data_IF_573045802202
#
_entry.id   IF_573045802202
#
_cell.length_a   1.000
_cell.length_b   1.000
_cell.length_c   1.000
_cell.angle_alpha   90.00
_cell.angle_beta   90.00
_cell.angle_gamma   90.00
#
_symmetry.space_group_name_H-M   'P 1'
#
loop_
_entity.id
_entity.type
_entity.pdbx_description
1 polymer ?
#
# COMPACT_ATOMS: atom_id res chain seq x y z
N UNK A 1 50.54 28.13 12.72
CA UNK A 1 50.42 27.38 13.49
C UNK A 1 49.06 27.14 14.73
N UNK A 2 48.02 26.37 14.68
CA UNK A 2 46.96 26.32 15.79
C UNK A 2 45.95 27.47 15.51
N UNK A 3 44.64 26.73 15.31
CA UNK A 3 43.66 25.46 15.05
C UNK A 3 42.52 25.70 14.89
N UNK A 4 42.16 25.20 13.78
CA UNK A 4 41.71 23.75 13.80
C UNK A 4 40.40 23.75 14.71
N UNK A 5 38.72 23.19 14.03
CA UNK A 5 37.85 22.42 14.65
C UNK A 5 36.34 23.17 14.59
N UNK A 6 35.70 23.02 14.30
CA UNK A 6 34.45 22.65 13.82
C UNK A 6 33.67 23.02 12.70
N UNK A 7 33.91 21.91 12.10
CA UNK A 7 32.50 21.39 10.87
C UNK A 7 32.66 19.66 10.54
N UNK A 8 32.81 19.15 11.63
CA UNK A 8 32.46 17.66 11.53
C UNK A 8 30.62 17.76 11.99
N UNK A 9 30.07 17.97 10.84
CA UNK A 9 29.10 17.31 11.12
C UNK A 9 29.06 15.84 10.21
N UNK A 10 28.94 15.51 11.69
CA UNK A 10 29.07 13.48 11.33
C UNK A 10 27.64 13.38 10.82
N UNK A 11 27.60 12.74 10.13
CA UNK A 11 26.62 12.13 8.97
C UNK A 11 25.58 11.45 9.98
N UNK A 12 23.93 11.78 9.17
CA UNK A 12 23.10 11.07 10.65
C UNK A 12 23.62 9.28 10.99
N UNK A 13 24.10 9.34 12.08
CA UNK A 13 24.14 7.88 11.95
C UNK A 13 23.05 6.89 12.27
N UNK A 14 22.93 5.92 11.39
CA UNK A 14 21.67 5.37 11.30
C UNK A 14 21.83 3.86 12.21
N UNK A 15 21.12 3.75 13.20
CA UNK A 15 21.24 2.77 14.36
C UNK A 15 21.04 1.30 14.35
N UNK A 16 20.93 0.02 14.17
CA UNK A 16 20.48 -0.69 14.75
C UNK A 16 20.16 -0.94 16.32
N UNK A 17 19.23 -0.45 16.74
CA UNK A 17 18.92 -0.68 18.35
C UNK A 17 17.79 -1.66 18.68
N UNK A 18 17.47 -2.38 20.29
CA UNK A 18 16.52 -3.08 20.57
C UNK A 18 16.40 -2.33 21.71
N UNK A 19 15.01 -2.08 21.94
CA UNK A 19 14.37 -2.01 22.83
C UNK A 19 12.89 -3.19 23.49
N UNK A 20 12.35 -2.88 24.65
CA UNK A 20 11.62 -4.06 25.27
C UNK A 20 10.46 -2.59 25.31
N UNK A 21 9.53 -3.69 24.38
CA UNK A 21 8.03 -2.41 24.57
C UNK A 21 6.79 -3.38 24.61
N UNK A 22 6.12 -3.05 25.56
CA UNK A 22 4.79 -3.78 25.56
C UNK A 22 5.32 -5.46 26.19
N UNK A 23 5.69 -6.07 26.59
CA UNK A 23 6.43 -7.36 26.86
C UNK A 23 7.40 -7.91 25.58
N UNK A 24 7.26 -7.56 24.47
CA UNK A 24 8.62 -8.01 23.33
C UNK A 24 9.64 -6.97 22.93
N UNK A 25 11.00 -8.17 22.80
CA UNK A 25 11.92 -7.42 22.71
C UNK A 25 11.81 -6.63 20.85
N UNK A 26 11.67 -5.77 20.86
CA UNK A 26 11.58 -4.80 19.65
C UNK A 26 13.15 -4.18 18.90
N UNK A 27 13.36 -4.91 17.96
CA UNK A 27 14.80 -4.46 16.97
C UNK A 27 14.22 -3.16 16.21
N UNK A 28 14.96 -1.86 16.09
CA UNK A 28 14.25 -0.69 15.46
C UNK A 28 15.60 -0.31 14.93
N UNK A 29 15.63 0.76 13.85
CA UNK A 29 16.54 1.58 12.98
C UNK A 29 16.03 2.98 13.73
N UNK A 30 17.47 3.05 14.06
CA UNK A 30 17.37 4.92 14.79
C UNK A 30 18.07 5.75 13.50
N UNK A 31 17.87 6.64 13.26
CA UNK A 31 18.07 8.04 12.22
C UNK A 31 18.11 8.95 13.12
N UNK A 32 19.68 10.02 13.38
CA UNK A 32 19.12 10.94 13.94
C UNK A 32 19.56 12.28 12.49
N UNK A 33 18.86 13.07 13.21
CA UNK A 33 18.91 14.41 11.67
C UNK A 33 18.89 15.94 12.35
N UNK A 34 19.67 16.79 11.64
CA UNK A 34 19.82 18.38 12.33
C UNK A 34 18.27 18.73 11.80
N UNK A 35 17.91 18.83 10.80
CA UNK A 35 16.53 19.05 9.91
C UNK A 35 15.41 18.84 10.50
N UNK A 36 15.47 17.30 11.82
CA UNK A 36 14.11 17.42 12.46
C UNK A 36 13.86 18.15 14.03
N UNK A 37 12.53 18.15 14.55
CA UNK A 37 12.34 19.26 15.48
C UNK A 37 11.67 18.28 16.62
N UNK A 38 10.84 16.75 15.91
CA UNK A 38 10.22 15.81 16.56
C UNK A 38 10.86 14.47 16.41
N UNK A 39 10.20 13.35 17.87
CA UNK A 39 10.69 12.36 17.07
C UNK A 39 9.28 11.75 15.99
N UNK A 40 10.05 11.31 15.51
CA UNK A 40 8.80 10.24 14.55
C UNK A 40 9.05 8.80 14.60
N UNK A 41 7.43 8.23 14.20
CA UNK A 41 7.82 6.43 14.50
C UNK A 41 7.22 6.27 12.79
N UNK A 42 7.82 5.31 12.35
CA UNK A 42 7.58 4.76 11.43
C UNK A 42 7.55 3.49 10.81
N UNK A 43 6.86 2.69 11.08
CA UNK A 43 6.48 1.43 10.64
C UNK A 43 6.21 0.42 9.24
N UNK A 44 7.17 -0.46 8.86
CA UNK A 44 6.63 -0.88 7.90
C UNK A 44 7.18 -2.62 7.43
N UNK A 45 7.44 -3.09 6.47
CA UNK A 45 7.93 -4.38 6.43
C UNK A 45 9.13 -4.98 6.84
N UNK A 46 9.79 -3.51 7.19
CA UNK A 46 11.22 -4.02 7.22
C UNK A 46 11.71 -3.36 8.93
N UNK A 47 10.34 -3.63 9.60
CA UNK A 47 10.30 -3.50 11.23
C UNK A 47 10.23 -1.62 11.58
N UNK A 48 10.66 -1.27 12.98
CA UNK A 48 10.13 0.13 12.67
C UNK A 48 11.56 0.52 12.77
N UNK A 49 11.00 1.82 12.13
CA UNK A 49 12.51 3.04 12.09
C UNK A 49 11.96 4.36 12.91
N UNK A 50 12.66 5.07 13.65
CA UNK A 50 12.88 6.03 14.76
C UNK A 50 13.33 7.18 13.98
N UNK A 51 12.67 8.15 14.16
CA UNK A 51 13.80 9.20 13.29
C UNK A 51 13.57 10.24 14.16
N UNK A 52 14.75 10.80 15.12
CA UNK A 52 14.98 12.05 16.04
C UNK A 52 15.67 12.94 15.45
N UNK A 53 15.58 14.26 16.46
CA UNK A 53 16.61 15.72 16.39
C UNK A 53 17.92 14.66 16.60
N UNK A 54 19.63 15.18 16.17
CA UNK A 54 20.55 15.24 16.06
C UNK A 54 20.97 15.45 18.09
N UNK A 55 20.46 15.83 18.78
CA UNK A 55 20.51 16.43 20.18
C UNK A 55 19.27 15.63 21.02
N UNK A 56 18.46 15.54 20.81
CA UNK A 56 17.62 14.46 20.93
C UNK A 56 18.27 13.39 22.13
N UNK A 57 17.83 13.87 23.61
CA UNK A 57 18.41 12.75 24.50
C UNK A 57 17.63 11.12 24.73
N UNK A 58 18.87 10.12 24.92
CA UNK A 58 18.31 8.82 25.15
C UNK A 58 16.71 8.73 25.82
N UNK A 59 16.53 9.42 26.96
CA UNK A 59 15.17 9.62 27.94
C UNK A 59 14.04 10.03 27.36
N UNK A 60 14.76 10.90 26.05
CA UNK A 60 13.20 11.37 25.61
C UNK A 60 12.86 10.36 24.25
N UNK A 61 13.35 9.69 23.97
CA UNK A 61 13.66 8.63 22.96
C UNK A 61 12.77 7.44 23.41
N UNK A 62 13.27 6.69 25.01
CA UNK A 62 12.78 6.16 25.82
C UNK A 62 11.43 6.27 26.11
N UNK A 63 10.98 7.40 26.79
CA UNK A 63 9.59 7.96 26.99
C UNK A 63 8.62 7.65 25.90
N UNK A 64 9.34 8.20 24.78
CA UNK A 64 7.62 8.69 23.50
C UNK A 64 8.00 6.98 22.95
N UNK A 65 8.87 6.00 23.12
CA UNK A 65 8.70 4.52 22.68
C UNK A 65 7.82 3.58 23.59
N UNK A 66 7.83 3.79 24.65
CA UNK A 66 7.17 3.33 26.08
C UNK A 66 5.57 4.09 25.78
N UNK A 67 5.34 5.14 25.64
CA UNK A 67 4.64 5.67 25.53
C UNK A 67 3.21 5.15 24.18
N UNK A 68 3.91 5.12 23.26
CA UNK A 68 3.73 4.32 22.16
C UNK A 68 4.03 2.54 21.99
N UNK A 69 3.91 1.92 22.96
CA UNK A 69 4.96 0.64 23.07
C UNK A 69 3.47 -0.34 22.52
N UNK A 70 2.29 -0.13 23.22
CA UNK A 70 1.20 -0.90 22.72
C UNK A 70 0.78 -0.92 21.28
N UNK A 71 0.48 0.89 20.42
CA UNK A 71 0.56 1.16 19.49
C UNK A 71 1.69 0.59 18.14
N UNK A 72 3.24 0.59 18.47
CA UNK A 72 4.61 -0.27 18.45
C UNK A 72 3.84 -1.89 17.88
N UNK A 73 4.13 -2.29 18.78
CA UNK A 73 3.67 -3.81 18.80
C UNK A 73 2.35 -4.16 18.16
N UNK A 74 1.13 -3.16 18.14
CA UNK A 74 0.14 -3.82 17.76
C UNK A 74 0.39 -3.94 15.91
N UNK A 75 0.83 -2.56 15.52
CA UNK A 75 1.21 -2.16 14.17
C UNK A 75 2.57 -3.43 14.26
N UNK A 76 3.74 -3.83 14.43
CA UNK A 76 4.73 -4.63 13.77
C UNK A 76 4.08 -6.08 14.07
N UNK A 77 2.78 -6.58 15.06
CA UNK A 77 2.48 -7.84 15.06
C UNK A 77 1.68 -8.10 13.66
N UNK A 78 0.44 -6.90 13.45
CA UNK A 78 -0.10 -6.26 11.99
C UNK A 78 0.97 -7.04 10.74
N UNK A 79 2.70 -5.94 10.78
CA UNK A 79 2.93 -6.22 9.81
C UNK A 79 3.50 -7.45 9.37
N UNK A 80 3.57 -8.49 10.54
CA UNK A 80 4.30 -9.84 10.65
C UNK A 80 3.19 -10.55 10.47
N UNK A 81 2.27 -10.72 10.89
CA UNK A 81 1.06 -11.55 10.29
C UNK A 81 1.11 -11.10 8.64
N UNK A 82 0.97 -10.18 8.05
CA UNK A 82 0.83 -10.09 7.00
C UNK A 82 2.05 -10.15 6.09
N UNK A 83 3.18 -10.77 6.04
CA UNK A 83 4.05 -10.97 4.80
C UNK A 83 3.44 -12.17 4.48
N UNK A 84 3.46 -11.70 2.58
CA UNK A 84 2.82 -12.36 1.93
C UNK A 84 3.13 -13.55 1.75
N UNK A 85 2.84 -14.49 2.12
CA UNK A 85 2.58 -16.43 1.76
C UNK A 85 3.28 -15.93 0.15
N UNK A 86 4.73 -16.18 0.29
CA UNK A 86 5.55 -16.30 -1.00
C UNK A 86 4.62 -17.20 -2.21
N UNK A 87 3.91 -16.32 -2.91
CA UNK A 87 3.22 -17.18 -4.11
C UNK A 87 4.13 -17.87 -5.00
N UNK A 88 3.93 -19.47 -4.87
CA UNK A 88 4.55 -20.21 -5.75
C UNK A 88 4.55 -20.62 -6.88
N UNK A 89 3.56 -19.08 -7.76
CA UNK A 89 3.51 -19.53 -8.98
C UNK A 89 3.31 -20.81 -9.89
N UNK A 90 2.56 -21.75 -9.24
CA UNK A 90 2.30 -22.81 -9.43
C UNK A 90 0.95 -23.55 -10.06
N UNK A 91 0.94 -24.10 -10.82
CA UNK A 91 -0.42 -24.61 -11.63
C UNK A 91 -1.32 -24.77 -9.90
N UNK A 92 -2.74 -24.82 -9.83
CA UNK A 92 -3.53 -24.86 -8.64
C UNK A 92 -3.72 -23.41 -7.93
N UNK A 93 -2.87 -22.99 -7.79
CA UNK A 93 -2.70 -21.94 -6.93
C UNK A 93 -3.71 -20.91 -6.90
N UNK A 94 -4.03 -20.50 -5.57
CA UNK A 94 -5.43 -19.48 -5.84
C UNK A 94 -4.75 -18.14 -6.05
N UNK A 95 -5.69 -17.28 -6.74
CA UNK A 95 -5.22 -16.18 -6.91
C UNK A 95 -6.66 -15.41 -6.56
N UNK A 96 -6.54 -14.27 -5.90
CA UNK A 96 -7.70 -13.26 -5.22
C UNK A 96 -8.22 -12.40 -6.53
N UNK A 97 -9.39 -12.39 -6.81
CA UNK A 97 -10.09 -11.35 -7.47
C UNK A 97 -11.21 -11.10 -7.67
N UNK A 98 -11.91 -9.55 -7.06
CA UNK A 98 -12.84 -8.73 -6.80
C UNK A 98 -13.44 -9.84 -5.75
N UNK A 99 -13.18 -10.02 -4.97
CA UNK A 99 -13.27 -10.73 -3.74
C UNK A 99 -13.72 -11.88 -3.82
N UNK A 100 -13.28 -12.52 -4.63
CA UNK A 100 -13.31 -14.20 -5.18
C UNK A 100 -11.92 -14.77 -5.27
N UNK A 101 -11.70 -15.85 -5.47
CA UNK A 101 -10.51 -16.47 -6.00
C UNK A 101 -10.59 -17.21 -7.02
N UNK A 102 -9.41 -17.24 -8.16
CA UNK A 102 -9.22 -17.36 -9.32
C UNK A 102 -8.04 -19.10 -8.82
N UNK A 103 -8.29 -19.89 -9.89
CA UNK A 103 -7.49 -20.99 -10.18
C UNK A 103 -6.99 -20.96 -10.88
N UNK A 104 -5.64 -20.47 -10.41
CA UNK A 104 -4.36 -20.90 -11.88
C UNK A 104 -4.06 -21.89 -12.60
N UNK A 105 -4.31 -21.84 -13.61
CA UNK A 105 -3.67 -23.35 -14.72
C UNK A 105 -2.65 -22.71 -15.24
N UNK A 106 -1.82 -23.39 -15.63
CA UNK A 106 -0.26 -23.60 -16.36
C UNK A 106 -0.79 -24.74 -17.69
N UNK A 107 -0.75 -23.74 -19.08
CA UNK A 107 -0.37 -24.66 -19.99
C UNK A 107 0.61 -24.12 -20.77
N UNK A 108 1.54 -25.16 -21.31
CA UNK A 108 2.63 -25.40 -22.24
C UNK A 108 2.08 -25.40 -23.55
N UNK A 109 2.57 -24.36 -24.22
CA UNK A 109 2.69 -24.23 -25.97
C UNK A 109 3.52 -23.66 -26.35
N UNK A 110 3.81 -24.01 -27.39
CA UNK A 110 4.89 -23.54 -28.68
C UNK A 110 4.97 -21.93 -28.99
N UNK A 111 4.00 -21.31 -28.16
CA UNK A 111 3.73 -19.91 -28.55
C UNK A 111 3.30 -19.74 -27.33
N UNK A 112 3.86 -18.76 -26.59
CA UNK A 112 3.48 -17.34 -25.43
C UNK A 112 1.93 -16.49 -25.64
N UNK A 113 0.40 -16.87 -25.02
CA UNK A 113 -0.18 -16.50 -25.67
C UNK A 113 -0.63 -15.53 -24.24
N UNK A 114 -1.56 -13.88 -24.40
CA UNK A 114 -2.51 -13.84 -23.40
C UNK A 114 -2.50 -14.54 -22.19
N UNK A 115 -2.49 -14.13 -21.19
CA UNK A 115 -3.64 -15.18 -19.94
C UNK A 115 -5.03 -14.69 -20.48
N UNK A 116 -6.31 -16.08 -20.36
CA UNK A 116 -7.35 -15.71 -19.87
C UNK A 116 -8.00 -16.74 -18.92
N UNK A 117 -8.72 -15.80 -18.46
CA UNK A 117 -9.88 -16.16 -17.44
C UNK A 117 -11.20 -16.84 -18.48
N UNK A 118 -11.48 -18.28 -17.57
CA UNK A 118 -12.43 -19.22 -17.78
C UNK A 118 -13.27 -18.80 -16.80
N UNK A 119 -14.20 -18.77 -16.17
CA UNK A 119 -14.99 -18.86 -15.15
C UNK A 119 -14.31 -18.66 -13.89
N UNK A 120 -13.58 -19.36 -13.24
CA UNK A 120 -13.10 -19.32 -11.92
C UNK A 120 -11.37 -19.64 -11.80
N UNK A 121 -10.83 -19.44 -13.15
CA UNK A 121 -9.73 -20.55 -13.12
C UNK A 121 -9.20 -19.10 -14.36
N UNK A 122 -7.75 -18.75 -14.08
CA UNK A 122 -6.91 -17.96 -14.99
C UNK A 122 -6.13 -19.04 -15.72
N UNK A 123 -5.85 -18.87 -17.05
CA UNK A 123 -5.39 -19.85 -17.63
C UNK A 123 -3.60 -19.35 -18.22
N UNK A 124 -2.51 -19.64 -18.25
CA UNK A 124 -1.69 -18.56 -18.03
C UNK A 124 -0.88 -19.78 -19.12
N UNK A 125 0.13 -19.33 -20.77
CA UNK A 125 0.17 -20.51 -21.77
C UNK A 125 1.73 -19.18 -21.55
N UNK A 126 3.16 -20.45 -21.41
CA UNK A 126 4.19 -20.69 -21.35
C UNK A 126 4.96 -21.37 -21.87
N UNK A 127 5.88 -21.43 -22.91
CA UNK A 127 6.78 -22.58 -22.98
C UNK A 127 6.89 -23.82 -22.36
N UNK A 128 7.56 -24.63 -22.82
CA UNK A 128 8.29 -25.56 -21.76
C UNK A 128 9.54 -25.19 -20.78
N UNK A 129 9.59 -24.38 -21.43
CA UNK A 129 11.34 -23.79 -20.53
C UNK A 129 10.64 -22.67 -19.36
N UNK A 130 9.23 -22.84 -18.47
CA UNK A 130 9.04 -21.48 -18.13
C UNK A 130 9.65 -21.61 -16.44
N UNK A 131 10.30 -20.25 -16.38
CA UNK A 131 9.94 -20.30 -14.81
C UNK A 131 9.39 -19.51 -14.25
N UNK A 132 8.82 -19.86 -12.98
CA UNK A 132 7.98 -19.16 -11.45
C UNK A 132 7.70 -17.78 -12.32
N UNK A 133 8.46 -17.07 -12.95
CA UNK A 133 9.10 -15.44 -12.93
C UNK A 133 8.22 -15.10 -13.99
N UNK A 134 7.81 -16.17 -15.50
CA UNK A 134 7.39 -16.00 -16.13
C UNK A 134 6.08 -15.69 -16.04
N UNK A 135 5.40 -16.69 -15.18
CA UNK A 135 4.12 -17.34 -14.96
C UNK A 135 3.61 -15.69 -13.76
N UNK A 136 4.74 -15.68 -12.78
CA UNK A 136 4.04 -13.88 -12.17
C UNK A 136 4.07 -12.85 -13.28
N UNK A 137 5.05 -12.49 -14.02
CA UNK A 137 4.45 -11.74 -15.25
C UNK A 137 2.91 -12.08 -15.90
N UNK A 138 3.20 -12.72 -16.44
CA UNK A 138 1.96 -13.20 -16.76
C UNK A 138 0.63 -12.68 -16.22
N UNK A 139 0.25 -13.43 -14.90
CA UNK A 139 -0.87 -12.89 -14.37
C UNK A 139 -0.54 -11.38 -13.70
N UNK A 140 0.65 -10.84 -13.55
CA UNK A 140 1.11 -9.59 -13.27
C UNK A 140 -0.11 -8.11 -14.44
N UNK A 141 0.67 -8.91 -16.16
CA UNK A 141 -0.10 -8.34 -17.09
C UNK A 141 -1.76 -8.38 -17.35
N UNK A 142 -1.98 -9.65 -17.06
CA UNK A 142 -3.20 -9.48 -16.78
C UNK A 142 -4.07 -8.38 -15.82
N UNK A 143 -3.59 -8.84 -14.75
CA UNK A 143 -4.40 -7.94 -13.89
C UNK A 143 -4.30 -6.54 -14.19
N UNK A 144 -3.62 -5.93 -14.65
CA UNK A 144 -3.13 -4.37 -15.65
C UNK A 144 -4.14 -4.32 -16.30
N UNK A 145 -4.58 -5.27 -17.57
CA UNK A 145 -5.33 -5.32 -18.53
C UNK A 145 -6.53 -5.33 -17.84
N UNK A 146 -6.60 -6.07 -16.95
CA UNK A 146 -8.92 -6.30 -16.40
C UNK A 146 -8.56 -5.15 -14.88
N UNK A 147 -7.84 -4.24 -14.71
CA UNK A 147 -7.97 -3.51 -13.68
C UNK A 147 -8.16 -1.98 -14.41
N UNK A 148 -7.82 -1.67 -15.16
CA UNK A 148 -7.64 -0.28 -16.23
C UNK A 148 -9.19 -0.36 -16.52
N UNK A 149 -9.17 -1.00 -17.10
CA UNK A 149 -11.15 -0.99 -17.79
C UNK A 149 -12.36 -1.21 -16.66
N UNK A 150 -12.20 -1.84 -15.62
CA UNK A 150 -13.00 -1.90 -14.42
C UNK A 150 -12.61 -0.76 -13.83
N UNK A 151 -11.33 0.24 -13.45
CA UNK A 151 -11.60 1.10 -12.68
C UNK A 151 -12.07 2.41 -13.58
N UNK A 152 -11.63 2.38 -14.65
CA UNK A 152 -12.66 3.89 -15.66
C UNK A 152 -14.25 3.45 -15.66
N UNK A 153 -14.63 2.24 -15.65
CA UNK A 153 -15.93 1.79 -15.80
C UNK A 153 -16.50 2.38 -14.21
N UNK A 154 -16.12 2.23 -13.40
CA UNK A 154 -16.44 2.58 -11.42
C UNK A 154 -16.29 4.02 -11.67
N UNK A 155 -15.04 4.67 -12.35
CA UNK A 155 -15.15 5.90 -12.28
C UNK A 155 -15.85 6.84 -13.49
N UNK A 156 -16.54 6.24 -14.06
CA UNK A 156 -17.67 6.65 -14.97
C UNK A 156 -18.97 6.93 -14.29
N UNK A 157 -19.22 5.78 -13.18
CA UNK A 157 -20.03 5.48 -12.79
C UNK A 157 -20.37 6.38 -11.55
N UNK A 158 -19.23 6.72 -11.04
CA UNK A 158 -18.91 7.89 -9.36
C UNK A 158 -19.20 9.11 -9.66
N UNK A 159 -17.95 10.06 -10.94
CA UNK A 159 -18.23 10.55 -10.75
C UNK A 159 -19.30 11.58 -11.51
N UNK A 160 -20.36 11.38 -11.85
CA UNK A 160 -21.26 12.14 -12.07
C UNK A 160 -22.25 12.57 -10.70
N UNK A 161 -21.94 11.49 -9.68
CA UNK A 161 -22.93 11.69 -8.62
C UNK A 161 -22.04 12.46 -7.62
N UNK A 162 -20.92 13.14 -8.05
CA UNK A 162 -19.98 13.89 -6.92
C UNK A 162 -19.65 15.33 -8.03
N UNK A 163 -20.01 15.00 -9.51
CA UNK A 163 -20.52 16.53 -10.46
C UNK A 163 -18.95 16.97 -10.19
N UNK A 164 -17.65 15.58 -10.54
CA UNK A 164 -16.42 15.79 -11.25
C UNK A 164 -16.39 15.59 -12.07
N UNK A 165 -15.47 15.69 -12.51
CA UNK A 165 -14.66 15.18 -14.46
C UNK A 165 -13.47 15.05 -13.63
N UNK A 166 -12.50 13.52 -13.59
CA UNK A 166 -11.33 13.66 -14.07
C UNK A 166 -10.51 13.60 -15.18
N UNK A 167 -9.40 14.48 -15.06
CA UNK A 167 -8.97 14.58 -16.38
C UNK A 167 -7.90 13.04 -17.04
N UNK A 168 -7.71 12.33 -15.90
CA UNK A 168 -6.96 11.23 -16.40
C UNK A 168 -7.16 10.11 -15.27
N UNK A 169 -6.94 8.71 -16.11
CA UNK A 169 -6.62 7.48 -14.60
C UNK A 169 -5.72 6.83 -15.01
N UNK A 170 -4.89 6.56 -13.91
CA UNK A 170 -4.22 5.69 -13.99
C UNK A 170 -3.51 4.75 -13.34
N UNK A 171 -3.18 3.41 -13.46
CA UNK A 171 -2.74 2.78 -12.64
C UNK A 171 -1.46 2.85 -12.08
N UNK A 172 -1.06 2.88 -10.72
CA UNK A 172 -0.59 2.61 -9.86
C UNK A 172 -0.06 1.13 -9.62
N UNK A 173 1.31 1.18 -9.06
CA UNK A 173 1.62 0.28 -8.10
C UNK A 173 2.99 0.65 -7.01
N UNK A 174 2.08 1.43 -6.06
CA UNK A 174 2.31 2.39 -4.80
C UNK A 174 2.51 1.33 -3.68
N UNK A 175 3.63 1.25 -2.36
CA UNK A 175 3.24 0.27 -1.67
C UNK A 175 2.79 0.67 -0.41
N UNK A 176 1.85 1.56 -0.42
CA UNK A 176 1.53 1.70 0.80
C UNK A 176 0.20 2.57 0.46
N UNK A 177 -0.07 3.04 -0.64
CA UNK A 177 -1.54 3.77 -0.78
C UNK A 177 -1.99 3.28 -1.68
N UNK A 178 -3.76 2.77 -1.52
CA UNK A 178 -4.49 2.15 -2.29
C UNK A 178 -4.86 3.20 -3.89
N UNK A 179 -4.64 4.44 -3.59
CA UNK A 179 -5.58 5.64 -4.34
C UNK A 179 -4.60 6.95 -3.87
N UNK A 180 -4.31 7.79 -5.00
CA UNK A 180 -4.04 9.05 -4.72
C UNK A 180 -5.06 10.02 -6.08
N UNK A 181 -5.20 11.01 -5.64
CA UNK A 181 -5.64 12.13 -6.93
C UNK A 181 -4.73 13.52 -6.64
N UNK A 182 -4.24 13.52 -7.73
CA UNK A 182 -3.36 15.16 -8.03
C UNK A 182 -4.66 16.52 -8.08
N UNK A 183 -4.19 17.06 -7.48
CA UNK A 183 -4.52 18.82 -8.12
C UNK A 183 -5.09 18.97 -9.89
N UNK A 184 -4.24 17.97 -10.36
CA UNK A 184 -4.25 18.50 -11.79
C UNK A 184 -5.43 17.54 -12.67
N UNK A 185 -6.47 17.20 -11.24
CA UNK A 185 -7.30 16.19 -11.57
C UNK A 185 -6.92 14.83 -12.65
N UNK A 186 -5.35 14.05 -12.15
CA UNK A 186 -5.04 12.97 -12.40
C UNK A 186 -5.34 11.89 -11.15
N UNK A 187 -6.22 10.45 -11.27
CA UNK A 187 -6.99 9.81 -10.52
C UNK A 187 -5.52 8.84 -10.53
N UNK A 188 -5.05 8.58 -9.60
CA UNK A 188 -4.16 7.46 -9.84
C UNK A 188 -5.08 5.99 -8.49
N UNK A 189 -5.10 4.97 -9.38
CA UNK A 189 -5.89 3.22 -8.39
C UNK A 189 -4.50 2.45 -8.55
N UNK A 190 -4.20 2.06 -7.18
CA UNK A 190 -3.24 1.00 -7.11
C UNK A 190 -4.46 0.08 -7.86
N UNK A 191 -3.39 -1.23 -8.69
CA UNK A 191 -3.56 -2.47 -9.49
C UNK A 191 -3.55 -3.22 -8.27
N UNK A 192 -3.50 -3.47 -7.31
CA UNK A 192 -3.51 -4.30 -5.97
C UNK A 192 -5.42 -4.34 -5.72
N UNK A 193 -5.81 -3.32 -5.63
CA UNK A 193 -7.26 -3.06 -5.66
C UNK A 193 -8.18 -4.21 -6.70
N UNK A 194 -7.72 -4.52 -7.37
CA UNK A 194 -8.42 -5.42 -8.36
C UNK A 194 -8.34 -7.12 -7.96
N UNK A 195 -7.78 -7.25 -6.79
CA UNK A 195 -7.71 -8.79 -5.65
C UNK A 195 -8.97 -8.19 -4.86
N UNK A 196 -9.41 -7.14 -4.47
CA UNK A 196 -10.44 -6.76 -3.56
C UNK A 196 -12.09 -7.19 -4.05
N UNK A 197 -12.89 -7.13 -2.90
CA UNK A 197 -14.10 -7.08 -3.29
C UNK A 197 -14.63 -5.57 -3.64
N UNK A 198 -15.74 -5.69 -4.49
CA UNK A 198 -16.03 -4.12 -5.71
C UNK A 198 -16.10 -3.58 -5.24
N UNK A 199 -16.99 -3.38 -3.71
CA UNK A 199 -17.08 -2.55 -2.98
C UNK A 199 -16.23 -1.64 -2.03
N UNK A 200 -15.02 -2.13 -1.95
CA UNK A 200 -14.03 -1.63 -1.58
C UNK A 200 -12.98 -0.73 -2.66
N UNK A 201 -13.02 -1.02 -3.91
CA UNK A 201 -12.92 -0.33 -4.95
C UNK A 201 -13.49 0.72 -5.27
N UNK A 202 -14.90 0.51 -4.94
CA UNK A 202 -16.06 1.43 -4.84
C UNK A 202 -15.52 2.36 -3.99
N UNK A 203 -15.28 2.36 -3.13
CA UNK A 203 -15.10 2.93 -1.44
C UNK A 203 -13.56 3.79 -2.23
N UNK A 204 -13.00 3.39 -2.44
CA UNK A 204 -11.50 4.09 -2.68
C UNK A 204 -11.41 4.46 -4.01
N UNK A 205 -12.19 3.86 -4.92
CA UNK A 205 -13.04 5.66 -6.39
C UNK A 205 -13.29 6.49 -6.00
N UNK A 206 -14.58 6.39 -4.70
CA UNK A 206 -15.55 7.44 -4.43
C UNK A 206 -14.57 8.90 -3.60
N UNK A 207 -13.49 7.81 -2.96
CA UNK A 207 -12.32 8.62 -2.26
C UNK A 207 -11.52 9.58 -2.81
N UNK A 208 -10.71 8.96 -3.97
CA UNK A 208 -10.06 9.83 -5.14
C UNK A 208 -10.62 10.93 -5.21
N UNK A 209 -11.94 10.40 -6.26
CA UNK A 209 -12.92 11.50 -6.96
C UNK A 209 -13.39 12.44 -5.72
N UNK A 210 -13.67 12.07 -4.44
CA UNK A 210 -14.30 13.41 -4.04
C UNK A 210 -12.77 14.16 -3.77
N UNK A 211 -11.42 14.02 -3.59
CA UNK A 211 -10.39 15.00 -3.49
C UNK A 211 -10.40 15.71 -4.50
N UNK A 212 -11.02 15.31 -5.72
CA UNK A 212 -11.59 16.84 -7.38
C UNK A 212 -12.07 18.21 -6.55
N UNK A 213 -13.37 18.35 -5.48
CA UNK A 213 -13.73 18.68 -4.42
C UNK A 213 -12.74 19.78 -3.59
N UNK A 214 -12.66 18.35 -2.88
CA UNK A 214 -11.74 19.01 -1.82
C UNK A 214 -10.51 17.97 -1.31
N UNK A 215 -9.34 19.11 -1.44
CA UNK A 215 -7.97 18.37 -1.62
C UNK A 215 -7.73 17.53 -0.38
N UNK A 216 -8.23 18.18 0.89
CA UNK A 216 -7.68 17.54 2.00
C UNK A 216 -8.96 16.69 3.03
N UNK A 217 -8.87 15.95 4.25
CA UNK A 217 -9.99 15.09 4.40
C UNK A 217 -10.29 15.81 6.16
N UNK A 218 -11.16 16.89 5.23
CA UNK A 218 -11.72 18.09 5.80
C UNK A 218 -13.34 17.62 6.07
N UNK A 219 -14.01 18.18 6.96
CA UNK A 219 -15.42 17.42 7.25
C UNK A 219 -16.30 17.78 5.54
N UNK A 220 -16.13 18.72 5.24
CA UNK A 220 -16.35 18.95 3.82
C UNK A 220 -16.08 17.85 2.94
N UNK A 221 -14.68 17.41 3.28
CA UNK A 221 -14.53 16.34 2.06
C UNK A 221 -15.44 14.56 2.96
N UNK A 222 -15.69 14.29 3.84
CA UNK A 222 -16.13 13.44 4.09
C UNK A 222 -17.95 13.53 4.05
N UNK A 223 -18.23 14.81 4.25
CA UNK A 223 -19.55 14.63 3.39
C UNK A 223 -19.66 14.37 2.21
N UNK A 224 -18.79 14.56 1.24
CA UNK A 224 -18.68 14.64 -0.24
C UNK A 224 -19.06 13.09 -0.53
N UNK A 225 -17.65 12.15 0.25
CA UNK A 225 -17.63 10.68 0.58
C UNK A 225 -18.84 10.00 0.60
N UNK A 226 -19.59 10.84 2.10
CA UNK A 226 -21.13 10.39 2.02
C UNK A 226 -22.04 10.02 1.87
N UNK A 227 -22.20 11.50 0.87
CA UNK A 227 -23.40 11.77 -0.04
C UNK A 227 -23.15 10.49 -1.01
N UNK A 228 -22.47 9.96 -1.20
CA UNK A 228 -22.59 9.34 -2.38
C UNK A 228 -22.18 7.38 -2.01
N UNK A 229 -21.13 7.20 -0.76
CA UNK A 229 -21.05 6.13 -0.14
C UNK A 229 -21.31 6.14 1.27
N UNK A 230 -22.49 5.86 1.55
CA UNK A 230 -23.17 5.84 3.05
C UNK A 230 -22.48 5.26 3.59
N UNK A 231 -22.29 4.14 3.97
CA UNK A 231 -21.62 3.31 4.51
C UNK A 231 -20.05 3.26 4.57
N UNK A 232 -19.31 4.51 3.96
CA UNK A 232 -17.53 4.53 3.71
C UNK A 232 -16.91 4.15 5.01
N UNK A 233 -17.59 4.48 6.19
CA UNK A 233 -16.83 4.00 7.77
C UNK A 233 -16.73 2.54 8.07
N UNK A 234 -17.53 1.70 7.31
CA UNK A 234 -17.63 0.78 7.25
C UNK A 234 -16.27 0.16 6.48
N UNK A 235 -16.58 0.69 5.17
CA UNK A 235 -15.91 -0.01 4.15
C UNK A 235 -14.40 0.67 4.24
N UNK A 236 -14.15 2.14 5.03
CA UNK A 236 -12.83 1.96 5.77
C UNK A 236 -12.52 1.46 6.44
N UNK A 237 -13.18 0.83 7.51
CA UNK A 237 -12.69 0.07 8.57
C UNK A 237 -12.01 -1.44 7.51
N UNK A 238 -12.87 -2.19 6.78
CA UNK A 238 -12.42 -3.27 6.15
C UNK A 238 -11.23 -3.21 5.36
N UNK A 239 -11.09 -1.75 4.44
CA UNK A 239 -10.13 -1.72 3.94
C UNK A 239 -8.79 -1.81 4.89
N UNK A 240 -8.44 -0.65 6.00
CA UNK A 240 -7.30 -0.82 6.75
C UNK A 240 -7.40 -2.13 6.95
N UNK A 241 -8.26 -2.83 7.72
CA UNK A 241 -7.74 -4.16 8.21
C UNK A 241 -6.89 -4.67 7.15
N UNK A 242 -6.70 -4.76 5.51
CA UNK A 242 -6.60 -4.89 4.71
C UNK A 242 -5.10 -3.95 4.55
N UNK A 243 -3.96 -5.07 3.63
CA UNK A 243 -2.42 -4.63 4.32
C UNK A 243 -2.11 -4.36 2.42
N UNK A 244 -1.39 -3.26 2.20
CA UNK A 244 -1.11 -3.13 0.93
C UNK A 244 0.68 -3.28 0.69
#
# INVERSE_FOLDING_TARGET
MLARLRNLVTSPAVEKRATHLAGKQITYTLKRSSKRRSIGLRIDHRGLTVSMPLRASEKWLDTVLQEKAEWVVAKLDGWQARIPVETKWADGELLDYLGDQLTLRIETSLFSAPAQQRKNELWVFVKSDYSPHKIEQAVTRWYQQEALPLFKQRVDHYAPLLNVAPRMIKLSNAKTQWGCCTARGTVHLNIQLIKLPLHLIDYVVTHELAHLREMNHSDAFWQEVENVCPDYLLRRAELKAIAL
#
